data_IF_949457123186
#
_entry.id   IF_949457123186
#
_cell.length_a   1.000
_cell.length_b   1.000
_cell.length_c   1.000
_cell.angle_alpha   90.00
_cell.angle_beta   90.00
_cell.angle_gamma   90.00
#
_symmetry.space_group_name_H-M   'P 1'
#
loop_
_entity.id
_entity.type
_entity.pdbx_description
1 polymer ?
#
# COMPACT_ATOMS: atom_id res chain seq x y z
N UNK A 1 -13.21 -2.97 -16.94
CA UNK A 1 -13.37 -1.45 -17.31
C UNK A 1 -13.10 -0.97 -16.33
N UNK A 2 -12.60 -0.15 -15.35
CA UNK A 2 -12.77 0.60 -14.24
C UNK A 2 -13.47 1.92 -14.57
N UNK A 3 -14.03 2.23 -13.97
CA UNK A 3 -15.51 3.27 -14.78
C UNK A 3 -14.40 4.30 -13.43
N UNK A 4 -13.76 4.93 -13.93
CA UNK A 4 -13.40 6.27 -12.89
C UNK A 4 -14.42 7.57 -12.75
N UNK A 5 -15.56 7.01 -12.98
CA UNK A 5 -16.45 8.28 -12.49
C UNK A 5 -17.56 8.21 -11.53
N UNK A 6 -17.42 6.24 -10.56
CA UNK A 6 -18.32 6.38 -9.54
C UNK A 6 -17.10 5.89 -8.01
N UNK A 7 -17.14 7.33 -7.41
CA UNK A 7 -16.19 7.75 -6.63
C UNK A 7 -16.24 6.20 -5.37
N UNK A 8 -18.05 6.02 -5.06
CA UNK A 8 -17.98 5.19 -3.95
C UNK A 8 -17.82 3.55 -4.38
N UNK A 9 -18.15 3.15 -5.98
CA UNK A 9 -17.12 1.86 -5.95
C UNK A 9 -16.64 1.93 -6.06
N UNK A 10 -15.26 2.48 -6.76
CA UNK A 10 -14.01 2.34 -6.98
C UNK A 10 -13.38 2.65 -5.35
N UNK A 11 -13.77 3.37 -4.24
CA UNK A 11 -13.58 3.06 -2.91
C UNK A 11 -13.51 1.98 -2.50
N UNK A 12 -14.53 0.94 -2.80
CA UNK A 12 -14.58 -0.46 -2.26
C UNK A 12 -13.75 -1.50 -3.11
N UNK A 13 -13.86 -0.74 -4.52
CA UNK A 13 -12.50 -1.78 -5.31
C UNK A 13 -11.73 -1.55 -4.29
N UNK A 14 -11.20 -0.57 -4.36
CA UNK A 14 -9.72 -0.19 -4.00
C UNK A 14 -9.58 -1.17 -2.82
N UNK A 15 -10.79 -1.09 -1.33
CA UNK A 15 -10.67 -1.79 0.09
C UNK A 15 -10.49 -2.95 -0.01
N UNK A 16 -11.14 -3.61 -1.50
CA UNK A 16 -10.96 -4.76 -1.86
C UNK A 16 -9.47 -5.26 -2.39
N UNK A 17 -9.02 -4.49 -3.05
CA UNK A 17 -7.59 -4.59 -3.25
C UNK A 17 -6.87 -5.06 -2.60
N UNK A 18 -6.60 -3.97 -1.28
CA UNK A 18 -5.41 -3.73 -0.34
C UNK A 18 -5.86 -5.13 0.42
N UNK A 19 -6.67 -5.42 0.80
CA UNK A 19 -7.00 -6.94 1.49
C UNK A 19 -6.62 -7.85 0.33
N UNK A 20 -6.80 -7.99 -0.49
CA UNK A 20 -6.29 -8.97 -1.29
C UNK A 20 -4.79 -8.87 -1.23
N UNK A 21 -4.13 -7.75 -1.50
CA UNK A 21 -2.46 -7.61 -1.31
C UNK A 21 -2.07 -7.89 -0.40
N UNK A 22 -2.98 -7.67 1.18
CA UNK A 22 -2.49 -7.70 2.46
C UNK A 22 -2.59 -9.56 2.69
N UNK A 23 -3.29 -9.95 2.03
CA UNK A 23 -3.67 -11.55 1.95
C UNK A 23 -2.48 -11.97 1.42
N UNK A 24 -2.01 -12.25 0.21
CA UNK A 24 -0.93 -12.66 -0.75
C UNK A 24 0.60 -12.20 0.18
N UNK A 25 0.63 -10.85 0.77
CA UNK A 25 2.02 -10.58 0.94
C UNK A 25 2.54 -11.52 2.44
N UNK A 26 1.89 -11.71 2.97
CA UNK A 26 1.77 -13.09 4.12
C UNK A 26 2.40 -14.41 3.95
N UNK A 27 2.92 -14.48 2.42
CA UNK A 27 3.56 -15.53 1.43
C UNK A 27 4.10 -15.05 0.56
N UNK A 28 5.31 -14.52 0.51
CA UNK A 28 5.99 -14.06 -1.46
C UNK A 28 6.75 -15.27 -1.61
N UNK A 29 6.05 -15.87 -2.20
CA UNK A 29 7.44 -17.33 -2.68
C UNK A 29 8.52 -17.51 -3.56
N UNK A 30 8.60 -16.11 -4.01
CA UNK A 30 9.30 -15.65 -5.10
C UNK A 30 10.01 -14.09 -4.56
N UNK A 31 11.23 -14.10 -4.05
CA UNK A 31 11.72 -12.77 -3.38
C UNK A 31 11.56 -11.68 -4.68
N UNK A 32 12.02 -11.97 -5.90
CA UNK A 32 11.92 -11.18 -7.28
C UNK A 32 10.25 -10.35 -7.22
N UNK A 33 9.30 -10.85 -6.50
CA UNK A 33 8.18 -10.32 -6.43
C UNK A 33 7.92 -8.97 -5.76
N UNK A 34 8.91 -9.13 -4.68
CA UNK A 34 8.86 -7.81 -3.65
C UNK A 34 9.31 -6.45 -4.10
N UNK A 35 9.86 -6.27 -5.16
CA UNK A 35 10.45 -5.20 -5.67
C UNK A 35 8.88 -4.72 -6.79
N UNK A 36 8.31 -5.40 -7.22
CA UNK A 36 7.25 -5.12 -8.28
C UNK A 36 6.29 -4.50 -7.00
N UNK A 37 5.90 -5.75 -5.89
CA UNK A 37 4.95 -5.24 -5.29
C UNK A 37 5.56 -3.64 -4.39
N UNK A 38 6.23 -3.13 -4.14
CA UNK A 38 6.80 -2.40 -3.32
C UNK A 38 6.87 -1.16 -4.63
N UNK A 39 7.17 -1.07 -5.68
CA UNK A 39 6.41 -0.36 -6.85
C UNK A 39 5.23 -0.24 -6.83
N UNK A 40 4.69 -1.29 -6.74
CA UNK A 40 3.09 -1.10 -6.87
C UNK A 40 2.39 -0.10 -6.18
N UNK A 41 2.69 -0.39 -4.81
CA UNK A 41 2.56 0.17 -3.32
C UNK A 41 2.81 1.31 -3.40
N UNK A 42 3.82 2.15 -3.81
CA UNK A 42 4.50 3.69 -4.02
C UNK A 42 3.53 4.51 -4.55
N UNK A 43 2.72 3.67 -5.77
CA UNK A 43 2.02 4.12 -7.02
C UNK A 43 0.76 4.40 -6.47
N UNK A 44 0.29 3.42 -5.87
CA UNK A 44 -1.32 3.59 -4.57
C UNK A 44 -1.08 4.57 -3.55
N UNK A 45 0.01 4.74 -3.35
CA UNK A 45 -0.06 5.80 -1.90
C UNK A 45 0.10 7.36 -2.12
N UNK A 46 0.43 7.34 -3.79
CA UNK A 46 0.52 8.48 -4.33
C UNK A 46 -1.19 8.61 -4.74
N UNK A 47 -1.76 8.20 -5.11
CA UNK A 47 -2.69 7.75 -5.89
C UNK A 47 -3.95 8.34 -4.71
N UNK A 48 -3.34 7.28 -3.14
CA UNK A 48 -4.04 7.90 -1.76
C UNK A 48 -4.32 8.98 -1.54
N UNK A 49 -3.07 9.66 -1.26
CA UNK A 49 -2.29 11.24 -1.06
C UNK A 49 -3.42 11.90 -1.97
N UNK A 50 -3.50 11.55 -3.73
CA UNK A 50 -4.01 12.56 -4.55
C UNK A 50 -6.46 12.48 -3.90
N UNK A 51 -6.15 11.24 -3.49
CA UNK A 51 -7.41 10.97 -2.88
C UNK A 51 -8.16 11.90 -2.02
N UNK A 52 -7.10 11.24 -0.78
CA UNK A 52 -7.12 12.58 0.44
C UNK A 52 -6.90 13.89 0.18
N UNK A 53 -6.24 14.31 -0.56
CA UNK A 53 -6.31 15.79 -1.14
C UNK A 53 -7.58 16.58 -1.66
N UNK A 54 -8.05 15.49 -2.99
CA UNK A 54 -9.96 15.93 -3.46
C UNK A 54 -10.75 15.48 -2.17
N UNK A 55 -10.85 14.95 -1.56
CA UNK A 55 -11.65 14.49 -0.41
C UNK A 55 -11.86 16.12 0.67
N UNK A 56 -10.34 16.99 1.02
CA UNK A 56 -10.04 17.70 1.89
C UNK A 56 -10.77 18.64 1.38
N UNK A 57 -10.48 19.24 -0.24
CA UNK A 57 -10.84 20.01 -0.97
C UNK A 57 -12.27 20.01 -1.59
N UNK A 58 -13.06 18.83 -1.50
CA UNK A 58 -14.14 18.94 -1.48
C UNK A 58 -15.05 19.64 -0.24
N UNK A 59 -14.66 19.52 1.08
CA UNK A 59 -15.30 19.93 2.29
C UNK A 59 -14.50 21.72 2.65
N UNK A 60 -13.28 22.08 1.29
CA UNK A 60 -13.19 23.91 1.36
C UNK A 60 -13.98 24.58 0.58
N UNK A 61 -14.91 23.30 -0.68
CA UNK A 61 -15.51 24.26 -1.38
C UNK A 61 -16.98 23.56 -1.12
N UNK A 62 -17.61 23.21 0.05
CA UNK A 62 -18.65 23.57 0.08
C UNK A 62 -19.40 24.58 -0.43
N UNK A 63 -19.29 25.69 0.08
CA UNK A 63 -20.05 27.06 -0.14
C UNK A 63 -19.83 27.64 -1.51
N UNK A 64 -18.73 27.29 -2.17
CA UNK A 64 -18.54 27.33 -4.00
C UNK A 64 -19.78 27.00 -4.34
N UNK A 65 -19.97 25.46 -3.60
CA UNK A 65 -21.32 24.10 -4.19
C UNK A 65 -22.54 24.40 -3.80
N UNK A 66 -22.72 25.56 -3.16
CA UNK A 66 -24.23 25.73 -2.80
C UNK A 66 -24.23 24.81 -1.59
N UNK A 67 -23.14 24.48 -0.64
CA UNK A 67 -23.79 22.99 0.26
C UNK A 67 -23.31 23.76 1.63
N UNK A 68 -24.30 23.82 2.48
CA UNK A 68 -24.21 24.05 3.69
C UNK A 68 -24.12 22.88 5.03
N UNK A 69 -23.10 22.74 5.48
CA UNK A 69 -23.20 21.90 6.07
C UNK A 69 -23.58 22.08 7.52
N UNK A 70 -24.51 21.28 8.38
CA UNK A 70 -25.29 21.83 9.57
C UNK A 70 -24.84 20.73 10.46
N UNK A 71 -24.56 20.60 11.80
CA UNK A 71 -24.18 20.12 12.61
C UNK A 71 -25.23 20.33 14.13
N UNK A 72 -26.01 19.79 14.40
CA UNK A 72 -27.05 20.05 15.54
C UNK A 72 -27.83 21.39 15.17
N UNK A 73 -28.14 21.43 14.46
CA UNK A 73 -29.23 22.78 14.12
C UNK A 73 -28.01 24.06 14.00
N UNK A 74 -26.92 23.56 13.77
CA UNK A 74 -25.61 25.21 13.90
C UNK A 74 -24.96 25.09 12.51
N UNK A 75 -24.99 26.08 11.66
CA UNK A 75 -24.25 26.17 10.34
C UNK A 75 -22.91 26.51 11.21
N UNK A 76 -22.76 27.41 11.84
CA UNK A 76 -21.45 27.48 12.76
C UNK A 76 -20.53 26.37 12.80
N UNK A 77 -21.11 25.54 13.46
CA UNK A 77 -20.87 24.24 13.92
C UNK A 77 -20.65 23.26 12.81
N UNK A 78 -21.08 23.13 11.70
CA UNK A 78 -21.34 22.51 10.34
C UNK A 78 -20.10 23.16 9.74
N UNK A 79 -19.80 24.65 9.19
CA UNK A 79 -18.80 24.80 8.75
C UNK A 79 -17.07 24.78 9.76
N UNK A 80 -17.46 25.02 10.83
CA UNK A 80 -16.12 24.18 11.86
C UNK A 80 -16.06 22.87 11.81
N UNK A 81 -16.80 22.06 11.83
CA UNK A 81 -16.48 20.80 11.22
C UNK A 81 -16.15 20.23 9.87
N UNK A 82 -16.70 20.88 8.83
CA UNK A 82 -16.28 20.76 7.60
C UNK A 82 -14.82 21.20 7.51
N UNK A 83 -14.53 21.95 7.81
CA UNK A 83 -13.07 22.69 8.28
C UNK A 83 -11.66 21.72 9.10
N UNK A 84 -12.33 20.91 9.53
CA UNK A 84 -12.28 20.01 10.68
C UNK A 84 -11.66 18.82 9.65
N UNK A 85 -12.95 18.52 9.22
CA UNK A 85 -12.49 17.50 7.79
C UNK A 85 -11.22 17.43 7.04
N UNK A 86 -11.59 18.62 6.04
CA UNK A 86 -10.68 18.80 5.58
C UNK A 86 -9.35 19.14 5.81
N UNK A 87 -9.14 19.73 7.20
CA UNK A 87 -7.51 19.36 7.63
C UNK A 87 -7.32 18.15 7.36
N UNK A 88 -7.76 17.34 8.38
CA UNK A 88 -7.09 15.91 8.82
C UNK A 88 -7.24 15.25 7.08
N UNK A 89 -8.12 15.64 6.59
CA UNK A 89 -8.04 14.75 5.10
C UNK A 89 -6.59 15.13 4.23
N UNK A 90 -5.80 16.16 4.20
CA UNK A 90 -4.68 17.27 4.11
C UNK A 90 -3.85 17.00 4.87
N UNK A 91 -3.86 16.90 5.85
CA UNK A 91 -2.77 16.35 7.25
C UNK A 91 -2.41 14.32 6.88
N UNK A 92 -3.61 13.75 6.65
CA UNK A 92 -3.68 12.48 6.09
C UNK A 92 -2.88 12.27 4.81
N UNK A 93 -3.24 13.03 3.89
CA UNK A 93 -2.31 13.11 2.70
C UNK A 93 -1.03 13.54 2.84
N UNK A 94 -0.75 14.42 3.48
CA UNK A 94 1.00 14.48 3.85
C UNK A 94 1.84 13.13 4.30
N UNK A 95 1.20 12.67 5.37
CA UNK A 95 1.16 11.33 5.94
C UNK A 95 1.49 10.19 4.59
N UNK A 96 0.42 10.02 3.92
CA UNK A 96 0.67 8.98 3.28
C UNK A 96 2.19 9.65 2.03
N UNK A 97 2.25 10.44 1.99
CA UNK A 97 3.06 11.20 0.92
C UNK A 97 4.58 10.93 1.60
N UNK A 98 4.27 10.85 2.78
CA UNK A 98 6.00 10.34 3.33
C UNK A 98 6.10 8.77 3.68
N UNK A 99 4.97 8.32 3.79
CA UNK A 99 4.91 6.74 3.69
C UNK A 99 5.02 6.03 2.36
N UNK A 100 4.50 6.99 1.54
CA UNK A 100 5.14 6.65 -0.33
C UNK A 100 6.75 6.95 -0.14
N UNK A 101 7.32 7.94 0.24
CA UNK A 101 8.58 8.47 0.16
C UNK A 101 9.68 7.10 0.80
N UNK A 102 9.07 6.57 2.36
CA UNK A 102 9.98 5.54 2.93
C UNK A 102 9.71 4.14 1.86
N UNK A 103 8.42 3.54 1.30
CA UNK A 103 8.47 2.53 0.56
C UNK A 103 9.13 3.01 -0.51
N UNK A 104 9.26 4.02 -1.25
CA UNK A 104 10.13 4.04 -2.49
C UNK A 104 11.61 4.09 -2.24
N UNK A 105 12.02 4.25 -0.72
CA UNK A 105 13.55 3.94 -0.63
C UNK A 105 13.70 2.66 -0.29
N UNK A 106 12.36 1.91 0.43
CA UNK A 106 13.03 0.69 0.50
C UNK A 106 13.28 -0.20 -1.27
N UNK A 107 11.99 0.23 -2.10
CA UNK A 107 12.26 -0.14 -3.38
C UNK A 107 13.62 0.20 -4.19
N UNK A 108 14.17 1.04 -3.69
CA UNK A 108 15.52 1.35 -4.34
C UNK A 108 16.50 0.30 -3.42
N UNK A 109 16.47 -0.10 -2.47
CA UNK A 109 17.13 -0.96 -1.68
C UNK A 109 17.01 -2.32 -2.00
N UNK A 110 15.68 -2.69 -2.07
CA UNK A 110 14.97 -4.07 -2.89
C UNK A 110 16.45 -4.19 -4.18
N UNK A 111 15.86 -3.49 -5.29
CA UNK A 111 17.09 -3.26 -6.30
C UNK A 111 18.36 -3.71 -5.88
N UNK A 112 19.02 -3.97 -4.97
CA UNK A 112 20.58 -3.92 -4.57
C UNK A 112 20.49 -5.24 -3.80
N UNK A 113 19.55 -6.07 -4.07
CA UNK A 113 19.52 -7.47 -2.83
C UNK A 113 19.53 -8.37 -3.96
N UNK A 114 20.88 -9.12 -4.06
CA UNK A 114 21.08 -10.74 -4.56
C UNK A 114 20.27 -12.03 -3.97
N UNK A 115 19.31 -12.81 -3.78
CA UNK A 115 19.07 -13.64 -3.63
C UNK A 115 19.21 -15.17 -4.28
N UNK A 116 20.31 -15.74 -3.55
CA UNK A 116 20.65 -17.08 -3.77
C UNK A 116 20.13 -18.32 -3.39
N UNK A 117 19.59 -19.50 -3.71
CA UNK A 117 19.07 -20.56 -3.28
C UNK A 117 20.04 -21.06 -2.49
N UNK A 118 20.43 -21.58 -1.14
CA UNK A 118 20.96 -22.99 -0.34
C UNK A 118 20.74 -24.05 -1.94
N UNK A 119 22.01 -24.10 -2.04
CA UNK A 119 22.45 -25.44 -3.11
C UNK A 119 22.62 -26.72 -1.87
N UNK A 120 21.64 -27.63 -2.19
CA UNK A 120 21.64 -29.07 -1.17
C UNK A 120 22.82 -29.56 -1.79
N UNK A 121 23.65 -29.53 0.03
CA UNK A 121 24.94 -30.21 0.20
C UNK A 121 25.18 -31.53 -0.29
N UNK A 122 25.29 -31.91 -1.82
CA UNK A 122 25.57 -33.01 -2.33
C UNK A 122 26.61 -34.30 -1.27
N UNK A 123 27.01 -33.94 -0.38
CA UNK A 123 27.99 -34.76 0.11
C UNK A 123 27.39 -35.91 1.32
N UNK A 124 25.97 -36.41 0.94
CA UNK A 124 26.04 -37.07 1.78
C UNK A 124 25.68 -39.08 1.28
N UNK A 125 26.47 -38.93 -0.35
CA UNK A 125 26.52 -39.95 -1.11
C UNK A 125 27.96 -40.80 -0.78
N UNK A 126 28.61 -40.78 -0.34
CA UNK A 126 29.97 -41.55 0.24
C UNK A 126 29.93 -42.06 1.33
N UNK A 127 29.30 -43.10 1.62
CA UNK A 127 29.75 -44.36 2.72
C UNK A 127 29.09 -45.40 2.28
N UNK A 128 29.41 -46.32 1.67
CA UNK A 128 28.79 -47.61 1.32
C UNK A 128 30.59 -48.37 1.11
N UNK A 129 31.05 -48.48 2.67
CA UNK A 129 32.41 -49.38 3.37
C UNK A 129 32.16 -50.49 2.66
N UNK A 130 32.99 -50.77 1.61
CA UNK A 130 32.96 -52.44 1.51
C UNK A 130 34.09 -52.90 2.24
N UNK A 131 33.80 -54.35 3.50
CA UNK A 131 34.77 -54.77 4.13
C UNK A 131 35.15 -55.82 3.78
N UNK A 132 36.30 -55.76 3.70
CA UNK A 132 37.64 -56.52 3.10
C UNK A 132 37.69 -57.91 3.35
N UNK A 133 37.83 -58.73 1.71
CA UNK A 133 37.99 -60.20 2.17
C UNK A 133 39.67 -60.21 2.52
N UNK A 134 40.26 -61.10 3.55
CA UNK A 134 41.60 -61.56 3.42
C UNK A 134 41.93 -62.77 3.24
N UNK A 135 43.25 -63.03 2.74
CA UNK A 135 43.54 -64.19 2.17
C UNK A 135 45.29 -64.05 2.12
#
# INVERSE_FOLDING_TARGET
MPTFTNPRGNAEEARQALRSLAHATRTVDDPADVYDVLGAVTQALASMEQTLHQLGTFHDNLQRRDIRPVVADSLRGGRSASYQVSWELNRAAEMARQVGAAVSHAHELEARISYSRPIPDLSASSATTTPGLSL
#
